data_IF_895116237589
#
_entry.id   IF_895116237589
#
_cell.length_a   1.000
_cell.length_b   1.000
_cell.length_c   1.000
_cell.angle_alpha   90.00
_cell.angle_beta   90.00
_cell.angle_gamma   90.00
#
_symmetry.space_group_name_H-M   'P 1'
#
loop_
_entity.id
_entity.type
_entity.pdbx_description
1 polymer ?
#
# COMPACT_ATOMS: atom_id res chain seq x y z
N UNK A 1 -8.58 -14.57 -3.45
CA UNK A 1 -9.16 -13.91 -4.34
C UNK A 1 -7.81 -12.65 -4.17
N UNK A 2 -7.40 -12.90 -5.23
CA UNK A 2 -5.97 -11.69 -5.11
C UNK A 2 -6.75 -10.44 -5.12
N UNK A 3 -6.10 -9.51 -4.47
CA UNK A 3 -6.59 -8.46 -4.13
C UNK A 3 -5.84 -7.20 -5.35
N UNK A 4 -6.57 -6.66 -6.15
CA UNK A 4 -5.56 -6.04 -7.38
C UNK A 4 -5.32 -5.02 -6.46
N UNK A 5 -4.11 -4.86 -6.63
CA UNK A 5 -3.64 -3.13 -5.85
C UNK A 5 -4.41 -1.81 -7.14
N UNK A 6 -5.01 -0.82 -6.57
CA UNK A 6 -5.90 -0.05 -7.12
C UNK A 6 -4.66 0.90 -8.03
N UNK A 7 -5.07 1.09 -9.25
CA UNK A 7 -4.54 1.85 -10.04
C UNK A 7 -4.68 3.67 -9.33
N UNK A 8 -5.59 3.84 -8.59
CA UNK A 8 -6.21 4.98 -8.27
C UNK A 8 -6.41 4.79 -6.57
N UNK A 9 -6.38 5.95 -5.96
CA UNK A 9 -6.63 5.97 -4.53
C UNK A 9 -8.57 5.99 -4.06
N UNK A 10 -8.68 5.30 -4.06
CA UNK A 10 -10.48 4.77 -3.67
C UNK A 10 -11.21 6.10 -2.72
N UNK A 11 -10.53 6.74 -1.67
CA UNK A 11 -11.11 7.91 -1.35
C UNK A 11 -10.91 8.97 -1.92
N UNK A 12 -10.05 9.36 -2.24
CA UNK A 12 -9.91 10.52 -3.23
C UNK A 12 -9.94 11.20 -4.51
N UNK A 13 -9.78 9.61 -5.36
CA UNK A 13 -10.18 9.44 -6.56
C UNK A 13 -8.58 9.76 -7.32
N UNK A 14 -7.69 9.95 -6.28
CA UNK A 14 -5.92 10.78 -6.89
C UNK A 14 -5.22 9.20 -7.56
N UNK A 15 -4.48 10.03 -8.43
CA UNK A 15 -3.60 8.92 -9.28
C UNK A 15 -2.33 8.36 -8.37
N UNK A 16 -1.97 9.33 -7.49
CA UNK A 16 -0.96 9.76 -6.46
C UNK A 16 -1.11 8.75 -5.47
N UNK A 17 -0.94 7.30 -6.02
CA UNK A 17 -0.89 5.90 -5.01
C UNK A 17 1.03 5.30 -5.15
N UNK A 18 1.16 5.23 -4.14
CA UNK A 18 2.98 4.71 -4.31
C UNK A 18 2.95 3.57 -3.56
N UNK A 19 3.13 2.55 -4.22
CA UNK A 19 3.75 1.46 -3.72
C UNK A 19 5.26 1.40 -2.90
N UNK A 20 5.73 0.65 -2.25
CA UNK A 20 6.61 -0.04 -1.28
C UNK A 20 6.98 -1.33 -1.32
N UNK A 21 8.00 -1.44 -1.16
CA UNK A 21 8.07 -3.24 -0.51
C UNK A 21 9.08 -2.74 0.99
N UNK A 22 8.01 -3.60 1.52
CA UNK A 22 9.10 -2.73 2.84
C UNK A 22 9.59 -4.34 3.29
N UNK A 23 10.62 -4.13 4.09
CA UNK A 23 11.44 -5.17 4.50
C UNK A 23 10.87 -5.91 6.11
N UNK A 24 10.87 -7.03 6.16
CA UNK A 24 10.15 -7.63 7.57
C UNK A 24 10.81 -6.95 8.64
N UNK A 25 12.32 -6.19 8.75
CA UNK A 25 12.74 -5.35 9.85
C UNK A 25 11.73 -4.04 9.83
N UNK A 26 11.01 -3.65 9.26
CA UNK A 26 11.00 -2.04 8.78
C UNK A 26 9.07 -2.54 9.28
N UNK A 27 8.50 -3.40 9.46
CA UNK A 27 7.00 -3.53 9.83
C UNK A 27 6.61 -4.96 10.61
N UNK A 28 5.53 -5.17 11.25
CA UNK A 28 4.93 -6.15 12.51
C UNK A 28 4.49 -7.12 11.97
N UNK A 29 4.72 -6.92 10.56
CA UNK A 29 3.27 -7.80 9.70
C UNK A 29 3.85 -9.74 9.81
N UNK A 30 5.45 -9.74 9.67
CA UNK A 30 5.82 -11.21 9.83
C UNK A 30 7.35 -10.70 9.31
N UNK A 31 8.55 -11.91 9.49
CA UNK A 31 9.04 -12.05 8.92
C UNK A 31 9.71 -11.74 7.21
N UNK A 32 8.42 -11.91 6.51
CA UNK A 32 8.45 -11.33 4.94
C UNK A 32 8.32 -10.36 4.39
N UNK A 33 8.81 -10.20 2.72
CA UNK A 33 8.59 -9.00 2.62
C UNK A 33 6.95 -8.72 2.65
N UNK A 34 6.92 -7.12 2.25
CA UNK A 34 5.49 -7.00 2.56
C UNK A 34 5.34 -6.13 1.53
N UNK A 35 4.05 -5.60 0.91
CA UNK A 35 4.15 -4.19 -0.20
C UNK A 35 2.97 -3.27 0.32
N UNK A 36 3.35 -2.01 0.72
CA UNK A 36 2.43 -1.15 1.40
C UNK A 36 2.08 -0.31 0.19
N UNK A 37 0.71 0.15 0.30
CA UNK A 37 0.24 0.82 -1.22
C UNK A 37 -0.15 1.73 -0.49
N UNK A 38 -0.23 3.34 -0.18
CA UNK A 38 -0.17 4.29 -0.18
C UNK A 38 -1.09 5.85 -0.77
N UNK A 39 -1.60 6.41 -0.62
CA UNK A 39 -1.96 7.77 -1.07
C UNK A 39 -1.47 8.67 -0.50
N UNK A 40 -0.32 9.38 -1.78
CA UNK A 40 0.62 10.57 -1.43
C UNK A 40 -0.21 12.01 -1.26
N UNK A 41 -1.21 11.59 -2.00
CA UNK A 41 -2.54 12.95 -2.07
C UNK A 41 -3.18 13.05 -0.65
N UNK A 42 -3.54 12.21 -0.41
CA UNK A 42 -5.03 12.42 0.89
C UNK A 42 -4.41 11.96 2.35
N UNK A 43 -3.45 10.53 1.78
CA UNK A 43 -2.45 10.29 3.41
C UNK A 43 -3.71 9.47 3.90
N UNK A 44 -5.06 9.26 3.59
CA UNK A 44 -6.32 8.59 3.86
C UNK A 44 -6.16 7.03 3.30
N UNK A 45 -5.62 6.93 2.49
CA UNK A 45 -5.16 5.58 1.60
C UNK A 45 -4.06 4.64 1.95
N UNK A 46 -3.97 3.95 2.92
CA UNK A 46 -2.53 2.88 2.88
C UNK A 46 -3.22 1.49 3.38
N UNK A 47 -3.22 0.90 2.79
CA UNK A 47 -3.12 -0.96 2.77
C UNK A 47 -2.01 -1.65 2.47
N UNK A 48 -1.87 -2.68 3.13
CA UNK A 48 -0.65 -3.63 2.92
C UNK A 48 -1.49 -5.29 1.95
N UNK A 49 -0.37 -5.16 1.06
CA UNK A 49 -0.29 -6.54 0.46
C UNK A 49 1.06 -7.42 0.49
N UNK A 50 0.09 -8.76 0.49
CA UNK A 50 1.52 -9.85 0.35
C UNK A 50 1.43 -10.62 -0.31
#
# INVERSE_FOLDING_TARGET
MTRAIPSQCPECGSLNVSMINISPDDHERGDEWATRVECTDCGEYAEWFD
#
